data_IF_336422298169
#
_entry.id   IF_336422298169
#
_cell.length_a   1.000
_cell.length_b   1.000
_cell.length_c   1.000
_cell.angle_alpha   90.00
_cell.angle_beta   90.00
_cell.angle_gamma   90.00
#
_symmetry.space_group_name_H-M   'P 1'
#
loop_
_entity.id
_entity.type
_entity.pdbx_description
1 polymer ?
#
# COMPACT_ATOMS: atom_id res chain seq x y z
N UNK A 1 -14.02 23.77 -19.41
CA UNK A 1 -13.39 23.78 -17.83
C UNK A 1 -14.24 23.18 -17.00
N UNK A 2 -15.47 23.36 -16.43
CA UNK A 2 -16.36 22.18 -16.27
C UNK A 2 -15.95 20.57 -16.07
N UNK A 3 -15.89 19.90 -16.59
CA UNK A 3 -15.54 18.30 -16.70
C UNK A 3 -14.10 18.20 -15.93
N UNK A 4 -13.58 18.90 -15.84
CA UNK A 4 -12.11 18.33 -14.82
C UNK A 4 -12.34 18.42 -13.56
N UNK A 5 -13.36 19.14 -13.01
CA UNK A 5 -13.73 19.37 -11.67
C UNK A 5 -14.66 18.51 -11.19
N UNK A 6 -15.35 17.62 -11.97
CA UNK A 6 -15.78 16.23 -11.49
C UNK A 6 -15.29 15.35 -11.84
N UNK A 7 -14.18 14.49 -12.46
CA UNK A 7 -13.10 13.64 -12.81
C UNK A 7 -12.33 13.97 -11.21
N UNK A 8 -11.59 15.17 -10.69
CA UNK A 8 -11.08 15.12 -9.37
C UNK A 8 -11.48 14.62 -8.61
N UNK A 9 -12.86 14.16 -7.85
CA UNK A 9 -12.84 13.59 -6.96
C UNK A 9 -12.87 11.81 -6.98
N UNK A 10 -12.97 11.47 -8.24
CA UNK A 10 -12.78 9.89 -8.50
C UNK A 10 -11.60 9.59 -8.06
N UNK A 11 -10.32 10.75 -8.64
CA UNK A 11 -9.12 10.17 -8.33
C UNK A 11 -8.44 10.41 -7.06
N UNK A 12 -9.51 11.22 -6.34
CA UNK A 12 -8.88 11.06 -4.66
C UNK A 12 -9.91 10.30 -3.89
N UNK A 13 -11.18 9.62 -4.23
CA UNK A 13 -11.60 8.73 -3.71
C UNK A 13 -10.67 7.11 -4.28
N UNK A 14 -10.25 7.21 -5.33
CA UNK A 14 -9.48 5.98 -5.82
C UNK A 14 -8.40 6.06 -5.08
N UNK A 15 -7.27 7.13 -5.08
CA UNK A 15 -6.23 7.47 -4.01
C UNK A 15 -6.40 6.75 -2.26
N UNK A 16 -7.54 7.41 -2.15
CA UNK A 16 -7.96 6.72 -0.72
C UNK A 16 -8.08 5.71 -0.20
N UNK A 17 -9.21 4.78 -1.15
CA UNK A 17 -9.24 3.56 -1.41
C UNK A 17 -8.08 2.55 -1.15
N UNK A 18 -6.89 3.15 -2.32
CA UNK A 18 -5.76 2.63 -2.28
C UNK A 18 -4.98 2.21 -1.27
N UNK A 19 -5.11 3.79 -0.57
CA UNK A 19 -4.21 3.71 0.70
C UNK A 19 -4.67 2.95 1.89
N UNK A 20 -5.88 3.04 1.85
CA UNK A 20 -6.67 2.17 2.94
C UNK A 20 -6.54 0.63 2.61
N UNK A 21 -6.81 0.15 1.47
CA UNK A 21 -6.36 -0.83 0.67
C UNK A 21 -5.05 -1.66 1.39
N UNK A 22 -3.63 -0.70 0.89
CA UNK A 22 -2.55 -0.86 1.72
C UNK A 22 -1.84 -0.89 3.13
N UNK A 23 -2.57 -0.10 3.73
CA UNK A 23 -2.57 -0.15 5.08
C UNK A 23 -3.14 -1.14 5.29
N UNK A 24 -4.08 -1.66 5.43
CA UNK A 24 -5.18 -2.96 6.01
C UNK A 24 -3.77 -4.53 5.18
N UNK A 25 -3.68 -4.07 4.33
CA UNK A 25 -3.27 -5.33 3.71
C UNK A 25 -1.74 -5.62 3.93
N UNK A 26 -1.04 -4.64 4.50
CA UNK A 26 0.67 -4.48 5.53
C UNK A 26 0.25 -4.89 6.68
N UNK A 27 -0.86 -4.45 7.53
CA UNK A 27 -1.22 -4.67 8.47
C UNK A 27 -1.62 -6.46 9.43
N UNK A 28 -2.52 -6.69 8.21
CA UNK A 28 -3.33 -8.04 8.47
C UNK A 28 -1.95 -9.03 8.00
N UNK A 29 -0.73 -8.73 7.47
CA UNK A 29 0.23 -10.14 7.60
C UNK A 29 1.10 -9.87 8.27
N UNK A 30 1.16 -11.42 9.41
CA UNK A 30 2.17 -12.24 9.95
C UNK A 30 3.74 -11.05 9.99
N UNK A 31 4.00 -11.06 11.08
CA UNK A 31 5.57 -10.40 11.36
C UNK A 31 6.32 -11.41 10.39
N UNK A 32 5.88 -12.60 10.99
CA UNK A 32 6.96 -13.61 10.57
C UNK A 32 7.33 -13.38 8.93
N UNK A 33 6.28 -13.31 8.30
CA UNK A 33 6.20 -13.15 6.76
C UNK A 33 7.07 -12.13 6.21
N UNK A 34 7.07 -11.20 6.72
CA UNK A 34 7.93 -9.85 6.70
C UNK A 34 9.08 -9.64 7.12
N UNK A 35 9.71 -10.98 7.68
CA UNK A 35 10.86 -11.33 8.23
C UNK A 35 11.31 -12.21 7.03
N UNK A 36 10.80 -13.00 6.73
CA UNK A 36 10.72 -13.86 5.54
C UNK A 36 11.48 -13.38 4.49
N UNK A 37 10.32 -12.60 3.76
CA UNK A 37 10.86 -11.66 3.11
C UNK A 37 11.62 -10.47 3.07
N UNK A 38 12.17 -10.25 4.14
CA UNK A 38 13.71 -9.48 4.27
C UNK A 38 13.32 -8.23 4.10
N UNK A 39 11.82 -7.88 4.38
CA UNK A 39 11.19 -6.87 4.49
C UNK A 39 11.15 -5.78 5.47
N UNK A 40 10.98 -4.40 6.08
CA UNK A 40 10.61 -4.47 7.35
C UNK A 40 9.07 -3.63 7.38
N UNK A 41 8.53 -4.41 8.37
CA UNK A 41 6.46 -3.54 8.27
C UNK A 41 6.45 -2.51 8.26
N UNK A 42 7.14 -2.11 9.83
CA UNK A 42 7.15 -0.71 10.52
C UNK A 42 7.43 0.18 9.74
N UNK A 43 8.89 0.00 8.64
CA UNK A 43 8.99 1.04 8.00
C UNK A 43 7.91 1.33 6.31
N UNK A 44 7.08 0.42 6.36
CA UNK A 44 6.24 0.35 4.83
C UNK A 44 5.44 0.93 5.49
N UNK A 45 4.09 0.32 6.52
CA UNK A 45 3.94 0.77 7.62
C UNK A 45 4.08 2.73 7.55
N UNK A 46 4.97 3.12 8.21
CA UNK A 46 4.84 4.63 8.16
C UNK A 46 4.93 5.18 7.01
N UNK A 47 5.59 4.83 5.69
CA UNK A 47 5.98 5.26 4.58
C UNK A 47 4.39 5.18 4.22
N UNK A 48 3.53 4.37 4.40
CA UNK A 48 2.03 4.41 3.55
C UNK A 48 1.13 5.20 4.10
N UNK A 49 0.96 5.45 5.90
CA UNK A 49 0.78 6.47 6.64
C UNK A 49 1.59 8.59 6.56
N UNK A 50 2.45 8.08 6.36
CA UNK A 50 2.89 9.60 6.06
C UNK A 50 2.82 10.04 4.53
N UNK A 51 2.91 9.57 3.74
CA UNK A 51 3.25 9.50 2.19
C UNK A 51 2.10 9.07 1.42
N UNK A 52 0.84 8.82 2.39
CA UNK A 52 -0.64 8.92 1.48
C UNK A 52 -0.92 7.88 0.66
N UNK A 53 -1.66 8.01 -0.47
CA UNK A 53 -1.52 7.28 -1.72
C UNK A 53 -0.36 6.36 -2.55
N UNK A 54 0.74 7.41 -1.82
CA UNK A 54 2.61 7.46 -3.01
C UNK A 54 2.83 6.31 -1.91
N UNK A 55 2.27 6.11 -0.56
CA UNK A 55 2.93 5.34 0.38
C UNK A 55 2.38 3.56 -0.06
N UNK A 56 1.36 4.13 -0.50
CA UNK A 56 0.35 3.33 -0.79
C UNK A 56 0.85 2.71 -2.05
N UNK A 57 1.40 3.35 -3.13
CA UNK A 57 1.99 2.89 -4.34
C UNK A 57 3.31 1.85 -4.17
N UNK A 58 4.13 2.37 -3.39
CA UNK A 58 5.80 2.12 -3.01
C UNK A 58 5.52 0.72 -2.36
N UNK A 59 4.12 0.82 -1.58
CA UNK A 59 3.90 -0.84 -0.87
C UNK A 59 3.51 -1.84 -2.19
N UNK A 60 2.52 -1.51 -2.57
CA UNK A 60 2.48 -2.29 -3.74
C UNK A 60 3.42 -2.45 -4.99
N UNK A 61 4.70 -2.29 -5.09
CA UNK A 61 5.09 -2.00 -5.96
C UNK A 61 6.63 -3.18 -5.14
N UNK A 62 6.80 -3.01 -4.39
CA UNK A 62 8.06 -3.61 -3.29
C UNK A 62 8.09 -4.37 -2.44
N UNK A 63 7.19 -4.21 -1.49
CA UNK A 63 7.03 -4.96 -0.59
C UNK A 63 6.24 -6.07 -1.01
N UNK A 64 4.69 -5.82 -1.28
CA UNK A 64 3.88 -6.32 -1.80
C UNK A 64 4.62 -7.96 -2.63
N UNK A 65 5.04 -7.91 -4.21
CA UNK A 65 5.16 -9.52 -4.49
C UNK A 65 6.44 -10.07 -4.09
N UNK A 66 7.25 -9.78 -2.99
CA UNK A 66 8.22 -10.00 -2.22
C UNK A 66 7.68 -10.96 -1.20
N UNK A 67 6.52 -10.57 -0.77
CA UNK A 67 5.56 -11.10 0.65
C UNK A 67 4.76 -11.77 0.01
N UNK A 68 4.58 -11.98 -1.44
CA UNK A 68 3.00 -12.47 -1.97
C UNK A 68 4.56 -14.24 -2.72
N UNK A 69 5.41 -14.12 -2.88
CA UNK A 69 6.39 -15.30 -3.11
C UNK A 69 6.51 -15.79 -1.85
N UNK A 70 6.57 -15.44 -0.49
CA UNK A 70 6.45 -16.39 0.72
C UNK A 70 5.22 -17.15 0.93
N UNK A 71 4.35 -16.40 0.31
CA UNK A 71 3.25 -17.63 0.68
C UNK A 71 3.29 -18.64 -0.32
N UNK A 72 3.87 -19.08 -1.56
CA UNK A 72 4.13 -19.86 -1.96
C UNK A 72 5.39 -21.08 -2.26
N UNK A 73 5.79 -20.43 -1.05
CA UNK A 73 7.44 -21.76 -0.61
C UNK A 73 6.89 -22.16 0.61
#
# INVERSE_FOLDING_TARGET
MRGLFEGWHIIVLIGFVLWLWALVDALRRPDQQWKAAGQNKVLFVVLIVILGWLGALLYAVIPRPALARQVSS
#
